data_IF_029331773261
#
_entry.id   IF_029331773261
#
_cell.length_a   1.000
_cell.length_b   1.000
_cell.length_c   1.000
_cell.angle_alpha   90.00
_cell.angle_beta   90.00
_cell.angle_gamma   90.00
#
_symmetry.space_group_name_H-M   'P 1'
#
loop_
_entity.id
_entity.type
_entity.pdbx_description
1 polymer ?
#
# COMPACT_ATOMS: atom_id res chain seq x y z
N UNK A 1 16.08 -24.30 28.14
CA UNK A 1 17.14 -23.60 27.20
C UNK A 1 16.66 -21.85 27.35
N UNK A 2 17.70 -21.41 28.36
CA UNK A 2 17.63 -19.63 28.62
C UNK A 2 17.53 -19.06 27.14
N UNK A 3 16.70 -18.22 26.85
CA UNK A 3 17.28 -17.16 25.77
C UNK A 3 17.38 -15.88 26.24
N UNK A 4 18.39 -15.44 25.08
CA UNK A 4 19.12 -14.13 25.54
C UNK A 4 18.00 -13.13 25.87
N UNK A 5 18.91 -12.23 26.77
CA UNK A 5 17.41 -11.21 27.02
C UNK A 5 17.69 -10.36 25.85
N UNK A 6 16.96 -9.59 25.38
CA UNK A 6 16.63 -9.02 24.24
C UNK A 6 15.95 -9.88 22.52
N UNK A 7 15.88 -10.75 23.21
CA UNK A 7 15.36 -11.82 22.07
C UNK A 7 14.19 -11.82 22.05
N UNK A 8 13.36 -11.39 20.87
CA UNK A 8 12.19 -11.36 20.67
C UNK A 8 11.67 -13.01 19.64
N UNK A 9 10.65 -13.35 20.30
CA UNK A 9 10.18 -14.50 20.02
C UNK A 9 8.32 -14.52 19.45
N UNK A 10 7.77 -15.26 18.44
CA UNK A 10 6.44 -15.53 18.53
C UNK A 10 5.82 -16.31 19.72
N UNK A 11 4.70 -16.17 19.91
CA UNK A 11 4.24 -17.43 21.13
C UNK A 11 2.93 -17.28 20.27
N UNK A 12 2.07 -18.63 20.22
CA UNK A 12 0.73 -19.21 19.93
C UNK A 12 -0.65 -18.52 20.93
N UNK A 13 0.31 -17.58 22.27
CA UNK A 13 -1.11 -17.27 23.44
C UNK A 13 -0.90 -15.74 23.49
N UNK A 14 -1.94 -15.17 24.07
CA UNK A 14 -1.71 -13.81 24.26
C UNK A 14 -1.74 -13.34 25.15
N UNK A 15 -0.52 -13.66 26.07
CA UNK A 15 0.04 -13.16 27.41
C UNK A 15 1.55 -13.32 27.42
N UNK A 16 2.17 -12.36 28.03
CA UNK A 16 3.62 -12.48 28.15
C UNK A 16 4.12 -13.47 29.17
N UNK A 17 4.94 -14.68 29.20
CA UNK A 17 5.49 -15.22 30.43
C UNK A 17 6.10 -14.33 31.13
N UNK A 18 6.44 -15.52 32.41
CA UNK A 18 7.39 -15.22 33.24
C UNK A 18 8.56 -14.56 32.42
N UNK A 19 9.25 -13.53 33.11
CA UNK A 19 10.75 -12.73 32.06
C UNK A 19 10.53 -12.47 31.22
N UNK A 20 9.51 -12.56 30.00
CA UNK A 20 9.29 -11.91 28.80
C UNK A 20 8.08 -10.52 29.03
N UNK A 21 7.95 -9.98 28.34
CA UNK A 21 6.91 -8.85 27.77
C UNK A 21 6.65 -9.14 26.80
N UNK A 22 4.87 -8.29 26.19
CA UNK A 22 4.73 -7.97 24.76
C UNK A 22 5.61 -7.23 24.26
N UNK A 23 5.61 -7.30 22.85
CA UNK A 23 6.00 -6.41 21.85
C UNK A 23 5.22 -5.07 22.02
N UNK A 24 4.56 -4.28 22.55
CA UNK A 24 3.19 -3.83 22.45
C UNK A 24 4.01 -2.10 22.37
N UNK A 25 4.94 -1.39 22.60
CA UNK A 25 5.52 -0.09 22.69
C UNK A 25 5.42 0.35 24.06
N UNK A 26 5.55 -0.58 25.41
CA UNK A 26 5.53 -0.08 26.32
C UNK A 26 6.85 0.51 26.98
N UNK A 27 7.21 1.03 28.12
CA UNK A 27 8.26 1.58 28.70
C UNK A 27 8.42 0.68 29.89
N UNK A 28 9.15 0.63 30.48
CA UNK A 28 10.19 -0.22 31.66
C UNK A 28 10.91 0.68 32.46
N UNK A 29 10.98 0.39 33.68
CA UNK A 29 12.01 1.04 34.39
C UNK A 29 13.14 0.43 34.40
N UNK A 30 14.24 1.11 33.87
CA UNK A 30 15.50 1.39 33.74
C UNK A 30 15.93 0.38 34.89
N UNK A 31 15.78 0.77 36.60
CA UNK A 31 16.54 0.12 37.38
C UNK A 31 15.87 -1.61 37.53
N UNK A 32 15.50 -1.48 36.65
CA UNK A 32 15.31 -2.96 37.14
C UNK A 32 15.02 -3.99 35.78
N UNK A 33 15.50 -3.48 34.67
CA UNK A 33 15.88 -3.58 33.43
C UNK A 33 17.20 -3.36 32.70
N UNK A 34 18.01 -2.82 33.35
CA UNK A 34 19.81 -2.28 33.30
C UNK A 34 19.97 -3.10 32.28
N UNK A 35 19.82 -4.86 32.17
CA UNK A 35 19.99 -5.53 31.25
C UNK A 35 19.97 -5.40 29.39
N UNK A 36 18.50 -5.23 30.04
CA UNK A 36 17.73 -4.64 28.59
C UNK A 36 18.61 -3.81 27.89
N UNK A 37 18.23 -2.87 28.66
CA UNK A 37 18.98 -1.16 28.52
C UNK A 37 20.39 -1.33 27.73
N UNK A 38 21.19 -1.77 28.18
CA UNK A 38 22.78 -2.19 27.81
C UNK A 38 23.04 -2.90 26.33
N UNK A 39 21.59 -3.34 26.14
CA UNK A 39 21.82 -3.90 24.96
C UNK A 39 20.87 -3.37 23.26
N UNK A 40 20.09 -2.70 24.01
CA UNK A 40 18.90 -2.07 22.69
C UNK A 40 18.38 -0.12 23.55
N UNK A 41 19.50 -0.13 24.56
CA UNK A 41 19.28 1.62 25.16
C UNK A 41 18.14 2.12 24.90
N UNK A 42 17.85 3.47 24.06
CA UNK A 42 16.60 4.28 23.19
C UNK A 42 16.08 3.63 21.97
N UNK A 43 16.48 2.48 21.57
CA UNK A 43 16.05 2.50 19.70
C UNK A 43 14.80 2.13 20.01
N UNK A 44 13.93 1.56 21.18
CA UNK A 44 12.40 1.47 20.89
C UNK A 44 11.91 2.82 22.10
N UNK A 45 12.21 3.92 22.37
CA UNK A 45 11.93 4.73 23.20
C UNK A 45 12.73 4.58 24.42
N UNK A 46 11.51 5.37 25.11
CA UNK A 46 11.92 5.44 26.65
C UNK A 46 12.95 6.62 27.00
N UNK A 47 13.03 6.64 28.31
CA UNK A 47 13.77 8.15 28.51
C UNK A 47 15.42 7.75 28.91
N UNK A 48 16.71 8.23 28.12
CA UNK A 48 17.81 8.01 28.44
C UNK A 48 18.11 8.05 30.16
N UNK A 49 18.42 7.17 30.97
CA UNK A 49 18.98 7.19 32.31
C UNK A 49 17.47 6.88 33.42
N UNK A 50 16.46 6.87 32.77
CA UNK A 50 14.95 6.52 33.62
C UNK A 50 14.43 5.16 32.73
N UNK A 51 14.19 5.07 31.67
CA UNK A 51 13.43 3.92 31.42
C UNK A 51 14.00 3.18 30.35
N UNK A 52 13.39 2.42 29.69
CA UNK A 52 13.65 1.24 28.35
C UNK A 52 12.51 1.24 27.74
N UNK A 53 12.13 1.86 25.95
CA UNK A 53 10.96 1.02 25.31
C UNK A 53 11.04 -0.32 24.87
N UNK A 54 10.29 -0.58 24.84
CA UNK A 54 10.04 -2.30 24.09
C UNK A 54 9.44 -1.75 22.57
N UNK A 55 10.04 -2.49 21.64
CA UNK A 55 9.25 -2.68 20.51
C UNK A 55 7.58 -2.62 20.26
N UNK A 56 7.17 -1.96 19.44
CA UNK A 56 5.82 -2.53 19.33
C UNK A 56 5.28 -2.74 17.56
N UNK A 57 4.86 -3.92 18.10
CA UNK A 57 5.09 -5.03 16.49
C UNK A 57 3.35 -5.30 16.41
N UNK A 58 2.55 -4.43 16.94
CA UNK A 58 0.81 -5.01 16.53
C UNK A 58 0.86 -4.12 15.11
N UNK A 59 0.15 -4.73 14.23
CA UNK A 59 0.00 -4.65 12.76
C UNK A 59 1.25 -4.58 12.02
N UNK A 60 2.63 -5.13 12.45
CA UNK A 60 3.94 -5.00 11.76
C UNK A 60 4.63 -6.38 11.65
N UNK A 61 5.04 -6.30 10.33
CA UNK A 61 5.97 -7.65 9.91
C UNK A 61 7.24 -7.53 10.61
N UNK A 62 7.91 -8.31 11.30
CA UNK A 62 9.43 -8.49 11.09
C UNK A 62 10.05 -8.31 9.93
N UNK A 63 11.31 -7.93 9.66
CA UNK A 63 12.64 -7.20 8.22
C UNK A 63 13.60 -7.22 9.25
N UNK A 64 14.74 -8.19 8.85
CA UNK A 64 16.23 -8.15 9.23
C UNK A 64 16.95 -6.91 8.64
N UNK A 65 17.69 -6.38 9.38
CA UNK A 65 18.80 -5.08 8.91
C UNK A 65 19.45 -5.67 8.00
N UNK A 66 19.76 -4.86 6.41
CA UNK A 66 20.86 -5.23 5.77
C UNK A 66 22.22 -4.40 6.02
N UNK A 67 22.89 -4.83 5.35
CA UNK A 67 24.40 -4.40 5.10
C UNK A 67 24.75 -3.12 5.14
N UNK A 68 23.46 -2.85 3.82
CA UNK A 68 23.75 -1.29 3.18
C UNK A 68 22.81 -0.39 4.19
N UNK A 69 22.13 -0.75 5.04
CA UNK A 69 22.00 0.41 5.93
C UNK A 69 20.56 0.78 5.62
N UNK A 70 19.70 0.30 4.94
CA UNK A 70 18.54 0.70 4.38
C UNK A 70 17.45 0.38 5.31
N UNK A 71 17.60 -0.78 6.04
CA UNK A 71 17.06 -1.10 6.75
C UNK A 71 17.43 -1.51 8.33
N UNK A 72 17.10 -0.65 9.25
CA UNK A 72 18.21 0.04 10.43
C UNK A 72 17.28 -0.74 11.57
N UNK A 73 17.70 -1.42 12.29
CA UNK A 73 17.01 -1.67 14.15
C UNK A 73 16.34 -0.56 14.35
N UNK A 74 15.03 -0.71 14.67
CA UNK A 74 14.11 -0.04 14.94
C UNK A 74 13.90 1.05 13.91
N UNK A 75 13.93 0.62 12.80
CA UNK A 75 13.46 1.56 11.84
C UNK A 75 11.98 0.84 11.67
N UNK A 76 11.26 1.78 10.89
CA UNK A 76 9.54 1.70 11.12
C UNK A 76 9.34 2.12 9.51
N UNK A 77 8.55 1.21 8.71
CA UNK A 77 8.09 1.50 7.08
C UNK A 77 6.86 0.38 7.15
N UNK A 78 6.51 0.86 5.42
CA UNK A 78 5.16 0.25 5.36
C UNK A 78 3.79 0.74 5.24
N UNK A 79 2.55 -0.04 4.64
CA UNK A 79 1.25 0.89 4.78
C UNK A 79 0.60 -0.55 5.01
N UNK A 80 -0.42 -1.33 5.40
CA UNK A 80 -1.71 -1.64 5.52
C UNK A 80 -2.25 -1.75 4.44
N UNK A 81 -2.83 -0.89 4.14
CA UNK A 81 -3.68 -0.08 2.98
C UNK A 81 -3.12 0.36 1.72
N UNK A 82 -3.25 0.45 0.57
CA UNK A 82 -2.62 1.57 -0.86
C UNK A 82 -4.32 2.16 -1.25
N UNK A 83 -3.86 3.68 -1.86
CA UNK A 83 -4.52 4.18 -2.82
C UNK A 83 -4.39 3.98 -4.00
N UNK A 84 -4.85 3.47 -5.54
CA UNK A 84 -4.31 3.61 -6.28
C UNK A 84 -4.67 5.15 -6.86
N UNK A 85 -3.36 5.89 -7.14
CA UNK A 85 -3.79 7.15 -7.53
C UNK A 85 -3.14 7.64 -8.93
N UNK A 86 -3.08 8.57 -10.09
CA UNK A 86 -2.33 8.55 -11.15
C UNK A 86 -0.87 8.45 -11.03
N UNK A 87 -0.36 8.89 -9.71
CA UNK A 87 1.47 8.67 -9.78
C UNK A 87 1.62 7.55 -9.53
N UNK A 88 0.86 6.54 -8.72
CA UNK A 88 1.10 4.99 -8.52
C UNK A 88 0.72 4.09 -9.63
N UNK A 89 -0.41 4.27 -10.72
CA UNK A 89 -0.51 4.12 -12.05
C UNK A 89 0.10 3.60 -12.97
N UNK A 90 0.35 3.03 -14.27
CA UNK A 90 1.30 3.22 -15.35
C UNK A 90 0.70 3.84 -15.92
N UNK A 91 1.05 4.84 -16.32
CA UNK A 91 0.34 5.78 -17.39
C UNK A 91 -0.50 5.08 -18.27
N UNK A 92 -1.44 5.60 -18.49
CA UNK A 92 -2.15 5.10 -20.07
C UNK A 92 -3.37 6.14 -19.97
N UNK A 93 -3.59 5.87 -21.04
CA UNK A 93 -5.04 6.48 -22.05
C UNK A 93 -5.40 6.05 -22.96
N UNK A 94 -7.03 6.53 -23.17
CA UNK A 94 -7.57 6.26 -24.12
C UNK A 94 -8.11 7.76 -24.69
N UNK A 95 -7.62 6.64 -26.19
CA UNK A 95 -7.65 7.98 -27.54
C UNK A 95 -9.67 7.80 -28.02
N UNK A 96 -10.49 8.72 -27.76
CA UNK A 96 -11.77 8.52 -28.54
C UNK A 96 -10.91 9.11 -29.89
N UNK A 97 -11.19 8.27 -31.14
CA UNK A 97 -11.08 8.79 -32.52
C UNK A 97 -12.75 8.93 -33.36
N UNK A 98 -12.66 9.99 -34.04
CA UNK A 98 -13.77 10.56 -34.64
C UNK A 98 -13.15 10.69 -35.95
N UNK A 99 -14.00 11.02 -37.31
CA UNK A 99 -13.69 11.22 -38.56
C UNK A 99 -14.78 12.94 -38.97
N UNK A 100 -14.48 13.31 -39.62
CA UNK A 100 -14.88 14.19 -40.39
C UNK A 100 -15.66 13.83 -41.48
N UNK A 101 -15.11 12.92 -41.83
CA UNK A 101 -16.39 12.20 -43.10
C UNK A 101 -17.63 11.78 -42.65
N UNK A 102 -18.62 11.94 -43.76
CA UNK A 102 -19.52 11.57 -43.44
C UNK A 102 -20.20 10.15 -42.82
N UNK A 103 -21.18 10.03 -41.74
CA UNK A 103 -21.17 8.83 -41.49
C UNK A 103 -22.40 7.67 -42.59
N UNK A 104 -21.90 6.30 -42.62
CA UNK A 104 -22.43 5.67 -43.33
C UNK A 104 -23.34 4.49 -42.52
N UNK A 105 -23.26 4.67 -41.11
CA UNK A 105 -23.81 3.78 -40.75
C UNK A 105 -24.44 4.07 -39.36
N UNK A 106 -25.30 3.56 -39.14
CA UNK A 106 -26.47 4.18 -37.88
C UNK A 106 -25.96 3.19 -36.47
N UNK A 107 -25.23 2.32 -37.28
CA UNK A 107 -24.67 1.34 -35.95
C UNK A 107 -23.48 0.93 -35.95
N UNK A 108 -22.55 0.66 -34.83
CA UNK A 108 -20.71 0.97 -34.51
C UNK A 108 -20.93 -0.47 -35.91
N UNK A 109 -19.37 -0.54 -36.04
CA UNK A 109 -18.69 -1.90 -36.47
C UNK A 109 -17.40 -2.19 -36.47
N UNK A 110 -16.98 -3.06 -36.61
CA UNK A 110 -15.30 -3.35 -36.78
C UNK A 110 -14.73 -2.27 -37.61
N UNK A 111 -13.68 -1.70 -37.57
CA UNK A 111 -13.22 -0.43 -37.92
C UNK A 111 -13.75 0.80 -38.18
N UNK A 112 -15.08 1.25 -38.06
CA UNK A 112 -15.60 2.22 -37.74
C UNK A 112 -15.37 3.16 -36.46
N UNK A 113 -15.61 4.94 -36.82
CA UNK A 113 -15.15 5.61 -35.61
C UNK A 113 -16.70 6.05 -35.58
N UNK A 114 -16.87 7.28 -34.82
CA UNK A 114 -17.74 8.60 -34.75
C UNK A 114 -17.73 8.93 -36.15
N UNK A 115 -18.26 9.52 -36.62
CA UNK A 115 -18.76 10.06 -37.96
C UNK A 115 -19.35 11.37 -37.52
N UNK A 116 -19.12 12.60 -38.71
CA UNK A 116 -20.24 13.65 -38.71
C UNK A 116 -21.53 13.05 -39.65
N UNK A 117 -22.29 13.22 -38.04
CA UNK A 117 -24.01 12.83 -38.52
C UNK A 117 -24.55 13.95 -39.91
N UNK A 118 -25.51 13.22 -40.16
CA UNK A 118 -26.15 13.73 -41.34
C UNK A 118 -27.70 12.91 -41.23
N UNK A 119 -28.56 14.45 -40.95
CA UNK A 119 -29.97 13.94 -41.17
C UNK A 119 -30.84 15.11 -40.59
N UNK A 120 -31.54 15.71 -41.23
CA UNK A 120 -33.08 16.21 -41.07
C UNK A 120 -33.74 15.76 -42.49
N UNK A 121 -35.43 15.70 -41.72
CA UNK A 121 -36.29 15.92 -42.78
C UNK A 121 -36.23 16.94 -43.54
N UNK A 122 -37.01 17.18 -44.40
CA UNK A 122 -36.97 18.70 -45.18
C UNK A 122 -38.49 20.08 -44.99
N UNK A 123 -39.20 18.46 -44.12
CA UNK A 123 -40.26 19.08 -42.59
C UNK A 123 -39.56 19.61 -41.82
N UNK A 124 -38.40 19.23 -41.09
CA UNK A 124 -37.42 19.38 -39.93
C UNK A 124 -37.92 18.34 -39.25
N UNK A 125 -38.28 17.23 -39.63
CA UNK A 125 -38.80 15.92 -38.65
C UNK A 125 -37.56 15.40 -38.26
N UNK A 126 -37.32 14.96 -37.27
CA UNK A 126 -35.74 13.55 -37.23
C UNK A 126 -36.04 12.10 -37.22
N UNK A 127 -34.73 12.07 -38.16
CA UNK A 127 -34.63 10.92 -38.88
C UNK A 127 -33.86 10.26 -37.93
N UNK A 128 -33.58 8.35 -38.38
CA UNK A 128 -32.62 7.95 -37.92
C UNK A 128 -31.03 8.24 -38.29
N UNK A 129 -30.28 9.06 -37.81
CA UNK A 129 -29.17 8.97 -38.62
C UNK A 129 -28.02 8.21 -38.29
N UNK A 130 -27.07 8.24 -39.48
CA UNK A 130 -25.65 7.89 -39.50
C UNK A 130 -24.88 8.40 -38.53
N UNK A 131 -24.26 7.62 -37.51
CA UNK A 131 -23.20 8.79 -36.23
C UNK A 131 -21.59 7.50 -36.72
N UNK A 132 -21.84 6.66 -37.52
CA UNK A 132 -20.89 5.63 -37.49
C UNK A 132 -20.10 5.85 -38.92
N UNK A 133 -18.72 6.08 -39.16
CA UNK A 133 -17.93 6.34 -40.70
C UNK A 133 -17.03 5.33 -40.69
N UNK A 134 -16.49 4.83 -41.49
CA UNK A 134 -15.12 4.14 -41.65
C UNK A 134 -13.89 4.79 -41.46
N UNK A 135 -12.71 4.62 -40.43
CA UNK A 135 -11.88 5.20 -40.39
C UNK A 135 -10.45 5.62 -41.08
N UNK A 136 -10.42 6.56 -42.56
CA UNK A 136 -9.58 6.55 -42.76
C UNK A 136 -8.78 7.84 -42.71
N UNK A 137 -9.21 9.06 -41.86
CA UNK A 137 -8.80 9.62 -41.41
C UNK A 137 -8.99 10.08 -39.76
N UNK A 138 -8.19 9.53 -38.74
CA UNK A 138 -8.79 9.67 -37.44
C UNK A 138 -8.66 11.59 -36.54
N UNK A 139 -9.36 12.18 -36.45
CA UNK A 139 -9.10 13.13 -35.19
C UNK A 139 -9.55 12.87 -33.82
N UNK A 140 -8.77 13.25 -32.77
CA UNK A 140 -8.69 13.04 -31.72
C UNK A 140 -10.12 13.81 -31.36
N UNK A 141 -10.67 13.32 -30.62
CA UNK A 141 -12.00 14.00 -29.28
C UNK A 141 -11.37 14.68 -28.46
N UNK A 142 -12.26 15.68 -28.32
CA UNK A 142 -11.37 16.43 -26.57
C UNK A 142 -11.47 15.99 -25.71
N UNK A 143 -9.91 16.30 -24.44
CA UNK A 143 -10.17 15.47 -23.29
C UNK A 143 -10.97 15.48 -22.82
N UNK A 144 -11.93 16.17 -22.33
CA UNK A 144 -13.18 15.50 -21.61
C UNK A 144 -13.81 14.50 -22.09
N UNK A 145 -14.22 14.13 -23.23
CA UNK A 145 -14.71 12.89 -23.75
C UNK A 145 -14.61 11.65 -23.61
N UNK A 146 -13.66 11.29 -22.52
CA UNK A 146 -13.30 10.48 -22.04
C UNK A 146 -12.51 10.93 -20.46
N UNK A 147 -13.20 10.58 -19.08
CA UNK A 147 -13.01 11.02 -17.77
C UNK A 147 -12.10 10.28 -17.02
N UNK A 148 -10.99 10.21 -16.00
CA UNK A 148 -11.02 9.63 -15.20
C UNK A 148 -11.18 8.61 -14.54
N UNK A 149 -11.52 7.28 -14.55
CA UNK A 149 -12.27 6.31 -13.81
C UNK A 149 -11.27 5.97 -12.63
N UNK A 150 -11.67 5.83 -11.44
CA UNK A 150 -11.31 5.05 -10.60
C UNK A 150 -11.70 5.87 -9.22
N UNK A 151 -12.78 5.21 -8.08
CA UNK A 151 -12.99 6.13 -7.06
C UNK A 151 -12.31 6.25 -6.21
N UNK A 152 -10.59 6.10 -6.40
CA UNK A 152 -10.11 6.37 -5.08
C UNK A 152 -10.03 5.36 -4.03
N UNK A 153 -10.71 4.45 -3.97
CA UNK A 153 -11.03 3.83 -2.62
C UNK A 153 -9.43 3.27 -1.94
N UNK A 154 -8.98 2.93 -1.19
CA UNK A 154 -7.78 2.39 -0.71
C UNK A 154 -8.22 0.93 -1.11
N UNK A 155 -7.13 -0.23 -1.19
CA UNK A 155 -7.38 -1.70 -0.82
C UNK A 155 -6.58 -2.79 -0.21
N UNK A 156 -6.86 -3.12 0.47
CA UNK A 156 -5.50 -3.46 1.57
C UNK A 156 -4.63 -4.23 0.65
N UNK A 157 -3.35 -4.33 0.66
CA UNK A 157 -1.90 -4.74 0.47
C UNK A 157 -1.23 -6.03 1.60
N UNK A 158 -2.12 -6.14 2.49
CA UNK A 158 -1.69 -7.15 3.63
C UNK A 158 -1.66 -8.64 3.30
N UNK A 159 -0.21 -9.07 3.01
CA UNK A 159 -0.25 -10.46 2.47
C UNK A 159 -1.12 -11.62 3.51
N UNK A 160 -1.74 -12.52 3.03
CA UNK A 160 -2.55 -13.29 4.20
C UNK A 160 -1.63 -13.82 5.69
N UNK A 161 -1.98 -13.18 6.77
CA UNK A 161 -1.48 -13.28 7.96
C UNK A 161 -2.27 -14.14 8.79
N UNK A 162 -1.58 -14.92 9.80
CA UNK A 162 -1.82 -15.15 10.90
C UNK A 162 -1.37 -14.81 12.46
N UNK A 163 -1.80 -14.16 13.88
CA UNK A 163 -1.86 -13.50 14.46
C UNK A 163 -0.96 -14.13 15.82
N UNK A 164 0.01 -14.11 16.12
CA UNK A 164 0.84 -14.35 17.07
C UNK A 164 1.24 -13.16 18.05
N UNK A 165 1.65 -13.87 19.77
CA UNK A 165 1.80 -12.69 20.11
C UNK A 165 3.25 -12.47 20.19
N UNK A 166 4.20 -11.91 20.37
CA UNK A 166 5.51 -11.50 19.72
C UNK A 166 5.81 -10.72 20.92
N UNK A 167 6.68 -11.45 21.85
CA UNK A 167 7.20 -11.08 23.37
C UNK A 167 8.92 -10.59 23.06
N UNK A 168 9.01 -9.83 23.91
CA UNK A 168 10.78 -9.88 24.12
C UNK A 168 11.40 -10.14 26.00
N UNK A 169 12.44 -11.16 25.57
CA UNK A 169 12.74 -11.49 26.94
C UNK A 169 13.53 -10.43 27.73
N UNK A 170 13.29 -10.60 29.08
CA UNK A 170 13.33 -9.54 29.88
C UNK A 170 14.78 -10.07 30.71
N UNK A 171 14.54 -11.38 31.14
CA UNK A 171 15.30 -12.41 31.86
C UNK A 171 15.75 -13.39 31.29
N UNK A 172 17.39 -13.36 31.32
CA UNK A 172 17.64 -14.35 30.43
C UNK A 172 19.35 -14.63 30.55
N UNK A 173 19.79 -15.06 29.77
CA UNK A 173 21.64 -14.91 29.40
C UNK A 173 21.84 -13.79 28.64
N UNK A 174 22.33 -12.64 29.58
CA UNK A 174 23.40 -12.06 28.62
C UNK A 174 24.26 -11.93 27.56
N UNK A 175 24.21 -11.56 26.39
CA UNK A 175 24.74 -11.97 25.37
C UNK A 175 26.51 -11.58 25.80
N UNK A 176 27.25 -11.59 24.76
CA UNK A 176 28.81 -11.45 24.97
C UNK A 176 28.64 -10.75 23.80
N UNK A 177 29.19 -9.68 23.82
CA UNK A 177 29.80 -8.95 22.33
C UNK A 177 31.37 -8.72 22.26
N UNK A 178 31.51 -9.01 20.62
CA UNK A 178 32.52 -9.66 20.23
C UNK A 178 33.56 -8.38 20.25
#
# INVERSE_FOLDING_TARGET
>A
MEAFVGTIQAFAFSFAPRGWALCQGQTLPLAQYAALYSLIGNTYGGTSGASVGLPNLGGRALLSQDPGGRYTVGGVSGQESVTLTNANLPQHSHGLMATTAPATSATPGSGMVLAAANGADSSGDGISVNIYGPAPAQTGLSNTAIGIAGAGQPFSVMQPYLVASYCICLSGVLPSRP
#
